data_IF_735988122487
#
_entry.id   IF_735988122487
#
_cell.length_a   1.000
_cell.length_b   1.000
_cell.length_c   1.000
_cell.angle_alpha   90.00
_cell.angle_beta   90.00
_cell.angle_gamma   90.00
#
_symmetry.space_group_name_H-M   'P 1'
#
loop_
_entity.id
_entity.type
_entity.pdbx_description
1 polymer ?
#
# COMPACT_ATOMS: atom_id res chain seq x y z
N UNK A 1 12.70 -6.87 1.68
CA UNK A 1 13.60 -7.17 0.68
C UNK A 1 12.83 -6.57 -0.57
N UNK A 2 11.47 -6.67 -0.69
CA UNK A 2 10.72 -6.65 -2.17
C UNK A 2 10.25 -4.73 -2.38
N UNK A 3 10.47 -4.56 -1.46
CA UNK A 3 9.73 -2.88 -0.95
C UNK A 3 11.25 -2.22 -1.47
N UNK A 4 12.39 -2.43 -1.46
CA UNK A 4 13.40 -2.00 -1.78
C UNK A 4 14.17 -2.19 -3.32
N UNK A 5 13.81 -3.08 -3.59
CA UNK A 5 13.83 -3.70 -5.26
C UNK A 5 13.11 -2.80 -5.91
N UNK A 6 11.92 -2.51 -5.68
CA UNK A 6 11.29 -1.26 -6.57
C UNK A 6 11.23 -0.10 -6.48
N UNK A 7 12.05 0.74 -5.56
CA UNK A 7 12.13 1.74 -5.44
C UNK A 7 10.93 2.40 -4.58
N UNK A 8 10.00 1.07 -4.16
CA UNK A 8 8.72 2.18 -3.32
C UNK A 8 9.08 2.94 -2.46
N UNK A 9 8.53 4.21 -2.26
CA UNK A 9 8.31 4.99 -1.47
C UNK A 9 6.82 4.83 -1.11
N UNK A 10 6.61 5.60 0.85
CA UNK A 10 5.77 5.65 1.37
C UNK A 10 4.89 6.62 0.61
N UNK A 11 2.96 6.27 0.34
CA UNK A 11 1.86 7.17 -0.15
C UNK A 11 1.49 7.89 0.55
N UNK A 12 1.73 9.60 0.24
CA UNK A 12 1.43 10.31 1.19
C UNK A 12 0.07 10.33 0.98
N UNK A 13 -0.93 10.52 2.14
CA UNK A 13 -2.29 10.66 2.15
C UNK A 13 -2.99 11.53 1.03
N UNK A 14 -2.40 12.90 0.79
CA UNK A 14 -1.93 14.03 -0.15
C UNK A 14 -2.32 13.32 -1.70
N UNK A 15 -1.09 12.20 -1.75
CA UNK A 15 -1.42 11.83 -3.36
C UNK A 15 -2.45 10.86 -3.77
N UNK A 16 -3.04 10.18 -2.56
CA UNK A 16 -4.17 9.78 -2.97
C UNK A 16 -5.43 9.44 -1.44
N UNK A 17 -5.94 10.33 -1.54
CA UNK A 17 -6.81 10.34 -0.28
C UNK A 17 -7.96 9.17 -0.27
N UNK A 18 -8.56 8.91 -1.20
CA UNK A 18 -9.46 7.56 -1.28
C UNK A 18 -8.47 6.25 -1.50
N UNK A 19 -7.12 6.33 -2.10
CA UNK A 19 -7.19 4.80 -1.69
C UNK A 19 -6.50 4.58 -0.25
N UNK A 20 -6.49 5.80 0.74
CA UNK A 20 -5.98 5.77 2.21
C UNK A 20 -7.47 5.24 2.83
N UNK A 21 -8.43 6.00 2.21
CA UNK A 21 -9.93 6.02 3.25
C UNK A 21 -10.42 4.37 2.85
N UNK A 22 -10.18 3.86 1.25
CA UNK A 22 -10.51 2.76 1.03
C UNK A 22 -9.95 1.35 2.03
N UNK A 23 -8.90 1.98 1.95
CA UNK A 23 -7.91 0.79 2.99
C UNK A 23 -8.30 0.75 4.13
N UNK A 24 -8.17 1.95 4.75
CA UNK A 24 -9.06 2.18 6.09
C UNK A 24 -9.61 1.57 6.51
N UNK A 25 -11.07 1.84 5.87
CA UNK A 25 -12.39 0.94 5.57
C UNK A 25 -12.17 -0.44 5.43
N UNK A 26 -11.38 -1.47 4.65
CA UNK A 26 -11.30 -2.41 4.72
C UNK A 26 -10.35 -3.20 5.80
N UNK A 27 -9.40 -2.17 6.30
CA UNK A 27 -8.77 -2.83 7.92
C UNK A 27 -10.05 -2.76 8.90
N UNK A 28 -10.70 -1.37 9.06
CA UNK A 28 -11.49 -1.54 10.03
C UNK A 28 -12.41 -2.71 9.91
N UNK A 29 -12.97 -3.41 8.74
CA UNK A 29 -13.72 -4.37 8.64
C UNK A 29 -13.48 -5.47 8.59
N UNK A 30 -11.98 -5.66 8.63
CA UNK A 30 -10.94 -6.75 8.70
C UNK A 30 -10.64 -6.85 10.16
N UNK A 31 -10.58 -6.27 10.90
CA UNK A 31 -10.61 -6.17 12.44
C UNK A 31 -8.56 -6.00 12.54
N UNK A 32 -8.17 -5.57 11.33
CA UNK A 32 -7.05 -5.46 11.40
C UNK A 32 -5.92 -3.65 11.48
N UNK A 33 -5.04 -3.92 11.97
CA UNK A 33 -4.47 -2.50 11.81
C UNK A 33 -4.07 -1.80 10.66
N UNK A 34 -4.35 -0.37 10.33
CA UNK A 34 -3.95 -0.03 8.95
C UNK A 34 -3.07 -0.34 8.23
N UNK A 35 -2.85 -1.06 7.28
CA UNK A 35 -1.51 -1.52 6.50
C UNK A 35 -1.06 0.26 5.90
N UNK A 36 0.59 0.34 5.61
CA UNK A 36 1.39 1.60 5.32
C UNK A 36 1.12 1.01 3.89
N UNK A 37 0.85 2.21 3.25
CA UNK A 37 0.55 2.33 1.52
C UNK A 37 1.59 3.00 0.96
N UNK A 38 2.44 2.11 0.10
CA UNK A 38 3.77 2.45 -0.73
C UNK A 38 3.08 2.64 -2.18
N UNK A 39 3.97 3.63 -3.11
CA UNK A 39 3.95 3.69 -4.17
C UNK A 39 5.72 3.34 -5.11
N UNK A 40 5.22 2.28 -5.94
CA UNK A 40 6.58 2.30 -6.82
C UNK A 40 6.28 2.47 -8.35
N UNK A 41 7.44 3.26 -8.95
CA UNK A 41 7.58 3.06 -10.47
C UNK A 41 7.30 1.76 -11.41
N UNK A 42 6.24 1.87 -12.05
CA UNK A 42 6.00 0.65 -13.10
C UNK A 42 4.73 0.57 -13.85
N UNK A 43 4.69 0.93 -15.05
CA UNK A 43 3.77 0.98 -16.44
C UNK A 43 2.88 -0.33 -15.92
N UNK A 44 3.23 -1.46 -15.79
CA UNK A 44 2.23 -2.57 -15.60
C UNK A 44 1.67 -2.49 -14.35
N UNK A 45 0.18 -2.41 -14.24
CA UNK A 45 -0.61 -1.93 -13.28
C UNK A 45 -0.25 -3.47 -12.27
N UNK A 46 -0.36 -3.13 -11.08
CA UNK A 46 0.04 -4.03 -10.14
C UNK A 46 -0.57 -4.01 -8.67
N UNK A 47 -0.67 -4.47 -7.70
CA UNK A 47 -0.43 -4.02 -6.04
C UNK A 47 -0.11 -5.38 -5.75
N UNK A 48 0.92 -5.31 -4.69
CA UNK A 48 1.62 -6.39 -3.52
C UNK A 48 0.96 -6.13 -2.08
N UNK A 49 0.62 -6.93 -0.73
CA UNK A 49 0.39 -6.78 0.15
C UNK A 49 1.20 -7.53 0.60
N UNK A 50 2.18 -6.95 1.75
CA UNK A 50 3.12 -7.80 2.76
C UNK A 50 2.75 -7.93 4.22
N UNK A 51 2.85 -8.99 4.98
CA UNK A 51 2.86 -8.46 6.48
C UNK A 51 3.98 -8.59 7.13
N UNK A 52 4.63 -8.00 8.00
CA UNK A 52 5.98 -7.97 8.61
C UNK A 52 5.60 -8.93 9.47
N UNK A 53 4.27 -8.30 10.29
CA UNK A 53 3.74 -9.35 11.47
C UNK A 53 2.09 -9.27 11.79
N UNK A 54 1.61 -10.01 12.54
CA UNK A 54 0.19 -9.41 12.51
C UNK A 54 -0.35 -7.94 12.55
N UNK A 55 0.74 -7.00 13.29
CA UNK A 55 -0.01 -5.87 13.74
C UNK A 55 0.51 -4.54 12.42
N UNK A 56 1.57 -5.29 11.90
CA UNK A 56 2.31 -4.50 10.44
C UNK A 56 2.09 -5.22 9.37
N UNK A 57 1.31 -4.02 8.46
CA UNK A 57 1.25 -4.65 6.92
C UNK A 57 1.56 -3.74 6.06
N UNK A 58 2.03 -3.88 4.67
CA UNK A 58 2.45 -2.93 3.77
C UNK A 58 1.31 -3.26 2.27
N UNK A 59 0.97 -2.24 1.75
CA UNK A 59 0.61 -2.59 0.29
C UNK A 59 1.66 -1.61 -0.56
N UNK A 60 1.98 -2.26 -1.51
CA UNK A 60 2.77 -1.66 -2.46
C UNK A 60 1.96 -1.19 -4.00
N UNK A 61 1.73 -0.17 -4.62
CA UNK A 61 1.08 -0.29 -5.85
C UNK A 61 1.73 0.37 -6.45
N UNK A 62 1.58 -0.09 -7.93
CA UNK A 62 2.21 0.82 -9.52
C UNK A 62 2.11 2.07 -9.88
N UNK A 63 2.90 2.70 -10.31
CA UNK A 63 2.18 3.93 -11.19
C UNK A 63 0.84 3.93 -11.85
N UNK A 64 1.41 2.30 -12.58
CA UNK A 64 0.37 1.97 -13.92
C UNK A 64 -0.91 1.65 -13.50
N UNK A 65 -1.10 1.39 -11.95
CA UNK A 65 -2.35 1.27 -11.48
C UNK A 65 -3.20 2.24 -10.90
N UNK A 66 -2.54 3.88 -10.73
CA UNK A 66 -2.82 5.11 -9.82
C UNK A 66 -2.83 6.51 -10.61
#
# INVERSE_FOLDING_TARGET
MILRLHKARPLQYRESPYLHDFVAKLAERSGIDRPTLAIYPSDVPNAFAMSASREEGFIAVSTGLT
#
